data_IF_579785447523
#
_entry.id   IF_579785447523
#
_cell.length_a   1.000
_cell.length_b   1.000
_cell.length_c   1.000
_cell.angle_alpha   90.00
_cell.angle_beta   90.00
_cell.angle_gamma   90.00
#
_symmetry.space_group_name_H-M   'P 1'
#
loop_
_entity.id
_entity.type
_entity.pdbx_description
1 polymer ?
#
# COMPACT_ATOMS: atom_id res chain seq x y z
N UNK A 1 68.58 -32.38 -3.61
CA UNK A 1 67.87 -32.59 -5.19
C UNK A 1 66.81 -31.59 -5.63
N UNK A 2 67.31 -30.08 -5.30
CA UNK A 2 67.65 -29.78 -6.79
C UNK A 2 65.96 -29.41 -7.64
N UNK A 3 65.22 -28.40 -8.20
CA UNK A 3 66.12 -27.27 -8.79
C UNK A 3 64.91 -26.10 -8.30
N UNK A 4 64.90 -25.09 -8.09
CA UNK A 4 65.89 -23.54 -8.46
C UNK A 4 64.56 -23.23 -9.94
N UNK A 5 64.07 -22.07 -9.99
CA UNK A 5 64.65 -20.92 -10.16
C UNK A 5 63.66 -19.45 -9.98
N UNK A 6 63.21 -18.62 -8.95
CA UNK A 6 64.47 -17.40 -9.55
C UNK A 6 64.19 -16.53 -10.92
N UNK A 7 63.88 -14.72 -10.45
CA UNK A 7 64.37 -13.57 -9.56
C UNK A 7 63.39 -12.59 -11.18
N UNK A 8 63.18 -11.54 -10.25
CA UNK A 8 64.11 -10.38 -9.73
C UNK A 8 63.48 -9.41 -9.44
N UNK A 9 63.55 -8.55 -8.24
CA UNK A 9 63.50 -7.00 -7.91
C UNK A 9 64.54 -6.21 -8.56
N UNK A 10 64.85 -4.62 -8.36
CA UNK A 10 65.04 -4.10 -7.13
C UNK A 10 64.16 -3.00 -6.74
N UNK A 11 63.77 -2.50 -5.61
CA UNK A 11 64.10 -0.94 -5.24
C UNK A 11 65.34 -0.26 -5.27
N UNK A 12 64.79 0.81 -5.48
CA UNK A 12 65.72 2.01 -4.99
C UNK A 12 65.46 2.78 -4.39
N UNK A 13 65.41 3.76 -3.16
CA UNK A 13 65.34 4.72 -2.42
C UNK A 13 66.31 6.09 -3.11
N UNK A 14 65.74 7.43 -2.66
CA UNK A 14 66.46 8.50 -2.33
C UNK A 14 65.87 9.50 -1.67
N UNK A 15 65.88 10.17 -1.09
CA UNK A 15 65.48 11.81 -0.42
C UNK A 15 66.08 12.69 -0.89
N UNK A 16 65.32 13.98 -1.60
CA UNK A 16 65.82 15.40 -1.42
C UNK A 16 66.64 16.11 -2.46
N UNK A 17 66.57 17.35 -3.15
CA UNK A 17 66.27 18.24 -2.55
C UNK A 17 65.47 19.43 -3.53
N UNK A 18 64.81 20.32 -3.41
CA UNK A 18 64.49 21.77 -3.83
C UNK A 18 65.64 22.01 -5.22
N UNK A 19 64.91 23.00 -5.94
CA UNK A 19 65.45 24.15 -6.30
C UNK A 19 64.09 24.35 -7.37
N UNK A 20 63.89 26.32 -7.08
CA UNK A 20 63.08 26.71 -7.20
C UNK A 20 63.62 27.58 -9.38
N UNK A 21 62.22 28.12 -9.44
CA UNK A 21 61.97 28.49 -11.18
C UNK A 21 63.07 29.31 -11.68
N UNK A 22 63.46 29.33 -13.08
CA UNK A 22 63.73 30.59 -13.28
C UNK A 22 63.84 29.91 -15.33
N UNK A 23 62.99 30.59 -16.27
CA UNK A 23 63.48 31.46 -17.13
C UNK A 23 63.79 31.40 -18.51
N UNK A 24 63.40 31.30 -19.38
CA UNK A 24 63.87 31.28 -21.02
C UNK A 24 62.65 31.65 -21.70
N UNK A 25 62.41 33.07 -21.67
CA UNK A 25 62.54 34.39 -22.51
C UNK A 25 61.61 34.43 -24.01
N UNK A 26 60.84 35.23 -23.64
CA UNK A 26 60.15 35.95 -24.32
C UNK A 26 60.03 35.33 -25.60
N UNK A 27 58.92 35.58 -26.77
CA UNK A 27 58.51 36.60 -27.55
C UNK A 27 56.34 37.21 -27.12
N UNK A 28 56.93 38.63 -27.60
CA UNK A 28 55.38 39.53 -26.94
C UNK A 28 54.33 39.27 -28.58
N UNK A 29 53.41 38.56 -28.10
CA UNK A 29 52.18 39.17 -28.90
C UNK A 29 51.66 39.19 -30.19
N UNK A 30 50.12 39.25 -31.04
CA UNK A 30 49.03 39.57 -30.22
C UNK A 30 48.03 38.73 -30.09
N UNK A 31 47.50 39.07 -29.14
CA UNK A 31 45.87 38.76 -29.15
C UNK A 31 45.31 39.80 -29.97
N UNK A 32 45.01 39.30 -31.03
CA UNK A 32 44.19 39.98 -32.32
C UNK A 32 44.03 39.15 -33.54
N UNK A 33 42.54 39.09 -33.49
CA UNK A 33 41.57 38.21 -34.61
C UNK A 33 41.28 36.98 -34.47
N UNK A 34 40.19 36.82 -33.47
CA UNK A 34 38.87 36.01 -33.04
C UNK A 34 38.06 36.66 -34.17
N UNK A 35 37.65 37.04 -34.85
CA UNK A 35 36.85 37.09 -35.65
C UNK A 35 35.17 37.64 -35.06
N UNK A 36 34.94 38.65 -35.50
CA UNK A 36 33.66 38.87 -34.16
C UNK A 36 32.32 38.18 -34.60
N UNK A 37 31.91 37.29 -35.56
CA UNK A 37 31.12 36.20 -35.73
C UNK A 37 31.61 34.67 -35.07
N UNK A 38 33.09 34.75 -34.14
CA UNK A 38 32.84 33.12 -33.51
C UNK A 38 32.83 33.97 -31.68
N UNK A 39 32.47 35.24 -31.17
CA UNK A 39 32.36 35.61 -30.70
C UNK A 39 30.48 35.52 -30.05
N UNK A 40 30.43 36.23 -31.71
CA UNK A 40 29.01 36.29 -31.58
C UNK A 40 28.28 34.82 -31.66
N UNK A 41 28.81 34.00 -32.05
CA UNK A 41 28.67 32.45 -32.10
C UNK A 41 28.55 31.85 -31.30
N UNK A 42 29.77 32.11 -30.19
CA UNK A 42 29.70 31.64 -28.74
C UNK A 42 28.90 32.26 -27.72
N UNK A 43 28.42 33.56 -27.88
CA UNK A 43 27.08 34.44 -27.23
C UNK A 43 25.91 33.78 -27.29
N UNK A 44 25.20 34.16 -28.75
CA UNK A 44 24.26 33.33 -29.21
C UNK A 44 23.96 31.75 -29.16
N UNK A 45 24.95 31.09 -29.13
CA UNK A 45 25.09 29.71 -28.28
C UNK A 45 25.20 29.76 -26.94
N UNK A 46 25.66 30.69 -25.81
CA UNK A 46 25.41 30.64 -24.69
C UNK A 46 24.08 31.07 -24.45
N UNK A 47 23.59 32.20 -25.01
CA UNK A 47 22.13 32.96 -24.73
C UNK A 47 20.65 32.12 -25.49
N UNK A 48 20.80 31.12 -25.98
CA UNK A 48 19.85 30.05 -26.41
C UNK A 48 20.00 28.93 -25.75
N UNK A 49 21.06 28.85 -24.82
CA UNK A 49 21.54 27.49 -23.82
C UNK A 49 20.46 28.22 -22.26
N UNK A 50 20.73 29.35 -22.16
CA UNK A 50 20.27 29.79 -21.40
C UNK A 50 19.11 30.71 -21.36
N UNK A 51 18.30 30.65 -22.46
CA UNK A 51 16.92 30.94 -22.79
C UNK A 51 15.81 30.21 -21.54
N UNK A 52 15.18 31.00 -21.09
CA UNK A 52 14.01 29.90 -20.22
C UNK A 52 13.44 29.65 -21.06
N UNK A 53 12.89 29.98 -22.64
CA UNK A 53 12.38 28.54 -23.46
C UNK A 53 13.12 27.71 -23.64
N UNK A 54 14.49 27.18 -23.98
CA UNK A 54 15.20 26.69 -24.12
C UNK A 54 15.30 24.99 -23.22
N UNK A 55 15.79 25.89 -22.09
CA UNK A 55 15.38 25.17 -20.76
C UNK A 55 13.88 24.58 -20.58
N UNK A 56 12.97 25.42 -20.59
CA UNK A 56 11.32 24.62 -20.50
C UNK A 56 11.37 23.51 -21.93
N UNK A 57 12.04 23.69 -22.92
CA UNK A 57 11.59 22.83 -23.79
C UNK A 57 12.41 20.95 -23.13
N UNK A 58 13.54 21.58 -22.82
CA UNK A 58 14.50 20.34 -22.53
C UNK A 58 13.86 19.64 -21.24
N UNK A 59 13.08 20.64 -20.15
CA UNK A 59 12.52 20.34 -19.17
C UNK A 59 10.99 19.30 -19.45
N UNK A 60 10.37 19.39 -20.62
CA UNK A 60 9.08 19.08 -21.30
C UNK A 60 9.48 17.97 -22.06
N UNK A 61 10.80 17.60 -22.91
CA UNK A 61 11.20 16.48 -23.86
C UNK A 61 11.58 15.45 -22.74
N UNK A 62 12.36 15.91 -21.00
CA UNK A 62 12.41 15.09 -20.29
C UNK A 62 11.22 14.74 -19.51
N UNK A 63 10.02 15.78 -18.91
CA UNK A 63 9.04 15.35 -18.27
C UNK A 63 8.56 14.38 -19.06
N UNK A 64 8.05 14.37 -20.65
CA UNK A 64 7.16 13.48 -21.29
C UNK A 64 7.95 12.24 -22.01
N UNK A 65 9.49 12.20 -21.86
CA UNK A 65 10.07 10.83 -21.77
C UNK A 65 9.83 10.15 -20.44
N UNK A 66 10.29 10.80 -19.24
CA UNK A 66 9.64 10.20 -17.52
C UNK A 66 8.22 10.04 -17.89
N UNK A 67 7.17 10.37 -18.54
CA UNK A 67 5.67 10.19 -18.53
C UNK A 67 5.72 9.00 -19.83
N UNK A 68 6.48 8.66 -20.86
CA UNK A 68 6.59 7.95 -21.58
C UNK A 68 6.94 6.09 -20.86
N UNK A 69 8.11 6.63 -20.02
CA UNK A 69 8.71 5.85 -19.69
C UNK A 69 7.96 5.17 -18.27
N UNK A 70 7.58 5.92 -17.85
CA UNK A 70 6.30 5.34 -16.65
C UNK A 70 5.21 4.52 -16.84
N UNK A 71 4.58 5.21 -18.23
CA UNK A 71 3.57 4.26 -19.13
C UNK A 71 3.75 2.68 -19.86
N UNK A 72 5.08 2.67 -19.79
CA UNK A 72 5.78 1.07 -20.24
C UNK A 72 6.53 0.59 -18.85
N UNK A 73 5.83 1.45 -18.21
CA UNK A 73 6.50 0.17 -16.74
C UNK A 73 6.17 -1.01 -16.48
N UNK A 74 7.28 -2.13 -16.46
CA UNK A 74 6.64 -3.14 -16.47
C UNK A 74 6.19 -3.66 -14.54
N UNK A 75 6.34 -2.55 -13.75
CA UNK A 75 5.97 -2.45 -12.55
C UNK A 75 5.01 -1.67 -12.47
N UNK A 76 4.35 -1.80 -11.58
CA UNK A 76 3.19 -0.60 -11.16
C UNK A 76 4.04 0.76 -10.52
N UNK A 77 3.67 1.95 -11.02
CA UNK A 77 4.39 2.83 -10.74
C UNK A 77 3.63 3.87 -10.08
N UNK A 78 3.79 4.99 -9.62
CA UNK A 78 2.92 5.95 -9.19
C UNK A 78 1.97 6.90 -10.21
N UNK A 79 2.43 6.82 -11.40
CA UNK A 79 1.79 7.32 -12.76
C UNK A 79 0.33 6.24 -12.55
N UNK A 80 0.28 5.33 -12.39
CA UNK A 80 -1.20 4.21 -12.42
C UNK A 80 -1.78 4.61 -11.11
N UNK A 81 -0.81 4.66 -10.13
CA UNK A 81 -1.75 4.80 -8.81
C UNK A 81 -2.51 6.08 -8.27
N UNK A 82 -1.52 7.15 -9.38
CA UNK A 82 -2.07 8.43 -9.16
C UNK A 82 -3.58 8.95 -9.46
N UNK A 83 -4.09 8.20 -10.01
CA UNK A 83 -5.81 8.01 -10.55
C UNK A 83 -6.58 7.78 -9.41
N UNK A 84 -5.94 6.46 -8.99
CA UNK A 84 -6.78 6.24 -7.56
C UNK A 84 -6.75 6.56 -6.56
N UNK A 85 -5.53 7.52 -6.12
CA UNK A 85 -5.09 8.71 -5.03
C UNK A 85 -6.05 9.42 -5.12
N UNK A 86 -6.39 10.15 -6.40
CA UNK A 86 -7.35 11.06 -6.91
C UNK A 86 -8.66 10.95 -6.55
N UNK A 87 -8.84 9.58 -6.87
CA UNK A 87 -10.25 9.12 -6.45
C UNK A 87 -11.19 9.24 -7.95
N UNK A 88 -9.92 9.19 -9.14
CA UNK A 88 -10.43 9.57 -10.41
C UNK A 88 -10.95 8.04 -10.81
N UNK A 89 -12.34 7.88 -10.37
CA UNK A 89 -12.60 6.24 -10.56
C UNK A 89 -13.61 6.05 -12.04
N UNK A 90 -13.77 7.10 -13.02
CA UNK A 90 -13.94 7.23 -13.97
C UNK A 90 -12.95 6.77 -15.11
N UNK A 91 -11.94 7.23 -14.70
CA UNK A 91 -10.28 7.27 -16.02
C UNK A 91 -9.84 5.72 -15.10
N UNK A 92 -9.86 5.32 -13.54
CA UNK A 92 -9.28 4.04 -13.76
C UNK A 92 -10.33 2.63 -14.29
N UNK A 93 -11.52 2.86 -14.30
CA UNK A 93 -12.27 2.10 -14.95
C UNK A 93 -12.23 1.74 -16.53
N UNK A 94 -11.86 3.33 -16.92
CA UNK A 94 -11.57 3.29 -18.43
C UNK A 94 -10.31 2.45 -18.92
N UNK A 95 -9.22 3.05 -17.92
CA UNK A 95 -8.01 2.50 -17.88
C UNK A 95 -7.70 1.01 -17.48
N UNK A 96 -8.81 0.39 -16.82
CA UNK A 96 -8.58 -0.79 -16.31
C UNK A 96 -9.13 -2.09 -17.39
N UNK A 97 -10.28 -1.07 -18.24
CA UNK A 97 -10.68 -2.31 -19.11
C UNK A 97 -9.64 -1.95 -20.67
N UNK A 98 -9.34 -0.77 -21.07
CA UNK A 98 -8.48 -0.61 -22.38
C UNK A 98 -7.19 -1.41 -22.22
N UNK A 99 -6.33 -1.16 -20.99
CA UNK A 99 -5.11 -1.53 -20.60
C UNK A 99 -5.20 -2.67 -19.51
N UNK A 100 -5.75 -3.78 -19.23
CA UNK A 100 -5.70 -4.87 -18.78
C UNK A 100 -4.31 -5.29 -18.45
N UNK A 101 -3.49 -5.65 -18.88
CA UNK A 101 -2.15 -6.14 -18.58
C UNK A 101 -1.38 -4.87 -17.91
N UNK A 102 -2.05 -3.76 -17.64
CA UNK A 102 -1.41 -3.02 -17.11
C UNK A 102 -2.10 -2.98 -15.40
N UNK A 103 -3.15 -3.58 -15.37
CA UNK A 103 -4.07 -3.43 -14.34
C UNK A 103 -3.36 -4.83 -13.47
N UNK A 104 -2.62 -5.77 -14.07
CA UNK A 104 -2.21 -6.75 -13.56
C UNK A 104 -1.01 -6.20 -12.55
N UNK A 105 -0.36 -5.22 -12.90
CA UNK A 105 1.03 -4.85 -12.36
C UNK A 105 0.56 -5.07 -10.99
N UNK A 106 2.06 -4.90 -10.22
CA UNK A 106 2.23 -4.93 -8.88
C UNK A 106 3.56 -4.05 -8.76
N UNK A 107 3.29 -3.65 -7.31
CA UNK A 107 4.40 -2.45 -6.91
C UNK A 107 5.74 -3.49 -6.49
N UNK A 108 6.70 -2.69 -5.79
CA UNK A 108 8.17 -3.35 -5.64
C UNK A 108 7.50 -4.23 -4.02
N UNK A 109 6.25 -3.72 -3.92
CA UNK A 109 6.08 -4.77 -2.40
C UNK A 109 4.75 -5.75 -2.50
N UNK A 110 4.80 -5.78 -4.09
CA UNK A 110 3.94 -7.17 -4.39
C UNK A 110 2.44 -6.31 -4.15
N UNK A 111 1.99 -5.16 -4.53
CA UNK A 111 0.49 -4.37 -3.98
C UNK A 111 0.36 -4.33 -5.36
N UNK A 112 -1.05 -4.86 -5.30
CA UNK A 112 -1.58 -5.04 -6.83
C UNK A 112 -2.71 -3.14 -6.75
N UNK A 113 -3.46 -2.99 -7.46
CA UNK A 113 -4.21 -1.65 -7.48
C UNK A 113 -5.52 -1.80 -7.13
N UNK A 114 -5.65 -3.37 -6.34
CA UNK A 114 -6.88 -3.90 -5.81
C UNK A 114 -6.64 -3.38 -4.33
N UNK A 115 -5.51 -3.58 -3.74
CA UNK A 115 -4.75 -3.16 -2.65
C UNK A 115 -5.26 -1.64 -2.17
N UNK A 116 -4.36 -0.48 -3.34
CA UNK A 116 -5.00 0.70 -3.18
C UNK A 116 -5.98 0.91 -3.30
N UNK A 117 -6.82 0.56 -4.26
CA UNK A 117 -8.11 0.95 -4.65
C UNK A 117 -8.93 1.40 -3.52
N UNK A 118 -8.98 0.19 -2.50
CA UNK A 118 -9.86 -0.29 -1.28
C UNK A 118 -9.50 0.39 -0.25
N UNK A 119 -8.22 1.21 -0.34
CA UNK A 119 -7.85 2.50 0.62
C UNK A 119 -8.14 3.81 0.70
N UNK A 120 -8.82 4.10 -0.62
CA UNK A 120 -9.58 5.04 -1.00
C UNK A 120 -11.39 5.29 -1.11
N UNK A 121 -11.95 4.76 -0.78
CA UNK A 121 -13.14 4.29 -0.95
C UNK A 121 -13.35 4.21 -2.29
N UNK A 122 -13.10 3.28 -2.78
CA UNK A 122 -13.87 2.49 -4.18
C UNK A 122 -15.21 2.55 -4.56
N UNK A 123 -15.94 3.06 -5.63
CA UNK A 123 -17.41 2.53 -6.06
C UNK A 123 -16.94 0.95 -6.32
N UNK A 124 -18.12 0.73 -6.09
CA UNK A 124 -18.37 -0.80 -6.81
C UNK A 124 -18.20 -1.13 -7.75
N UNK A 125 -18.34 -0.53 -9.03
CA UNK A 125 -18.35 -0.77 -10.29
C UNK A 125 -16.83 -0.36 -10.71
N UNK A 126 -15.94 0.28 -9.67
CA UNK A 126 -14.18 0.74 -10.44
C UNK A 126 -13.54 -1.15 -9.35
N UNK A 127 -14.45 -1.68 -8.42
CA UNK A 127 -13.45 -2.99 -7.34
C UNK A 127 -13.85 -3.57 -9.21
N UNK A 128 -15.36 -4.03 -9.29
CA UNK A 128 -15.48 -4.70 -10.45
C UNK A 128 -14.50 -4.82 -11.75
N UNK A 129 -14.53 -3.81 -12.22
CA UNK A 129 -13.58 -3.50 -13.65
C UNK A 129 -12.14 -3.48 -13.12
N UNK A 130 -11.41 -3.53 -11.95
CA UNK A 130 -10.51 -4.28 -11.42
C UNK A 130 -10.19 -5.55 -11.73
N UNK A 131 -10.94 -6.09 -10.64
CA UNK A 131 -11.22 -7.98 -10.53
C UNK A 131 -11.41 -8.04 -12.07
N UNK A 132 -12.16 -7.38 -12.97
CA UNK A 132 -12.73 -8.19 -14.53
C UNK A 132 -11.04 -8.04 -15.23
N UNK A 133 -10.31 -7.14 -15.15
CA UNK A 133 -9.11 -6.86 -15.86
C UNK A 133 -8.33 -8.27 -14.93
N UNK A 134 -8.23 -8.55 -13.40
CA UNK A 134 -7.31 -9.55 -12.95
C UNK A 134 -7.80 -10.20 -12.24
N UNK A 135 -8.83 -11.65 -12.72
CA UNK A 135 -9.61 -12.18 -11.70
C UNK A 135 -9.18 -12.03 -9.95
N UNK A 136 -7.60 -13.02 -10.46
CA UNK A 136 -7.24 -13.40 -8.96
C UNK A 136 -6.58 -12.25 -8.39
N UNK A 137 -6.69 -11.22 -8.55
CA UNK A 137 -6.64 -9.98 -7.59
C UNK A 137 -6.89 -9.88 -6.00
N UNK A 138 -8.11 -10.41 -5.64
CA UNK A 138 -8.49 -10.61 -4.20
C UNK A 138 -7.97 -11.94 -3.58
N UNK A 139 -7.09 -12.86 -4.11
CA UNK A 139 -6.43 -14.39 -3.96
C UNK A 139 -4.70 -13.45 -3.55
N UNK A 140 -4.04 -12.45 -4.19
CA UNK A 140 -2.97 -12.10 -4.25
C UNK A 140 -2.53 -11.22 -3.04
N UNK A 141 -1.63 -12.07 -2.39
CA UNK A 141 -1.42 -11.55 -1.36
C UNK A 141 0.08 -10.67 -1.59
N UNK A 142 0.59 -9.36 -1.33
CA UNK A 142 1.31 -8.38 -0.80
C UNK A 142 2.84 -9.32 -0.35
N UNK A 143 3.84 -8.78 -0.43
CA UNK A 143 4.94 -8.47 0.13
C UNK A 143 4.67 -8.88 1.45
N UNK A 144 4.07 -8.26 2.50
CA UNK A 144 3.55 -8.33 3.66
C UNK A 144 2.60 -9.50 4.18
N UNK A 145 2.51 -10.62 3.50
CA UNK A 145 1.38 -11.96 3.42
C UNK A 145 -0.02 -11.12 3.13
N UNK A 146 -0.33 -10.14 3.07
CA UNK A 146 -1.23 -9.00 3.36
C UNK A 146 -2.39 -9.59 1.96
N UNK A 147 -3.97 -10.02 1.96
CA UNK A 147 -4.76 -10.11 1.01
C UNK A 147 -5.42 -9.05 0.48
N UNK A 148 -5.74 -8.54 -0.78
CA UNK A 148 -6.86 -6.87 -0.31
C UNK A 148 -7.51 -6.65 0.70
N UNK A 149 -8.07 -8.08 1.20
CA UNK A 149 -8.93 -7.93 2.66
C UNK A 149 -8.99 -7.28 3.39
N UNK A 150 -7.27 -7.97 3.49
CA UNK A 150 -6.49 -6.84 4.90
C UNK A 150 -6.80 -5.35 4.77
N UNK A 151 -6.82 -4.94 3.80
CA UNK A 151 -6.51 -3.86 3.24
C UNK A 151 -8.40 -2.56 3.82
N UNK A 152 -9.25 -3.51 3.45
CA UNK A 152 -10.45 -3.29 3.50
C UNK A 152 -10.66 -2.76 4.72
N UNK A 153 -10.37 -3.33 5.70
CA UNK A 153 -10.60 -3.42 7.41
C UNK A 153 -9.51 -1.78 7.94
N UNK A 154 -8.57 -1.46 6.84
CA UNK A 154 -7.94 0.00 7.76
C UNK A 154 -8.26 1.19 7.03
N UNK A 155 -9.29 1.17 5.88
CA UNK A 155 -10.14 2.31 5.52
C UNK A 155 -11.88 2.20 5.59
N UNK A 156 -12.30 3.17 5.24
CA UNK A 156 -13.75 3.02 5.51
C UNK A 156 -14.26 2.40 4.14
N UNK A 157 -14.42 0.85 4.08
CA UNK A 157 -14.83 0.27 2.42
C UNK A 157 -16.47 -0.20 2.95
N UNK A 158 -17.45 0.23 2.03
CA UNK A 158 -18.48 -0.34 2.26
C UNK A 158 -18.51 -1.98 2.23
N UNK A 159 -20.22 -2.33 3.30
CA UNK A 159 -19.75 -3.55 3.23
C UNK A 159 -19.84 -4.37 2.20
N UNK A 160 -20.79 -3.83 0.85
CA UNK A 160 -20.87 -4.59 0.02
C UNK A 160 -19.74 -5.05 -0.93
N UNK A 161 -18.57 -4.04 -1.09
CA UNK A 161 -17.63 -4.47 -1.38
C UNK A 161 -16.84 -5.50 -0.67
N UNK A 162 -17.05 -5.47 0.64
CA UNK A 162 -16.17 -6.21 1.07
C UNK A 162 -16.87 -8.08 1.07
N UNK A 163 -18.29 -7.26 0.80
CA UNK A 163 -18.85 -8.59 0.15
C UNK A 163 -18.26 -9.53 -1.01
N UNK A 164 -17.99 -8.63 -2.21
CA UNK A 164 -18.04 -9.28 -3.32
C UNK A 164 -15.99 -9.29 -3.34
N UNK A 165 -15.49 -9.12 -2.31
CA UNK A 165 -13.89 -9.35 -2.31
C UNK A 165 -14.34 -10.76 -1.90
N UNK A 166 -15.10 -11.10 -0.42
CA UNK A 166 -15.09 -12.12 0.17
C UNK A 166 -15.53 -13.48 -0.64
N UNK A 167 -17.15 -12.99 -1.65
CA UNK A 167 -17.26 -13.80 -2.40
C UNK A 167 -16.34 -14.90 -3.13
N UNK A 168 -15.28 -13.58 -3.95
CA UNK A 168 -14.33 -14.21 -4.76
C UNK A 168 -13.13 -15.24 -4.17
N UNK A 169 -12.53 -14.57 -2.76
CA UNK A 169 -12.12 -15.53 -1.68
C UNK A 169 -12.57 -16.01 -0.61
N UNK A 170 -12.84 -16.52 -0.02
CA UNK A 170 -13.87 -17.31 0.94
C UNK A 170 -12.76 -17.73 2.22
N UNK A 171 -11.70 -18.13 1.75
CA UNK A 171 -10.93 -18.13 2.65
C UNK A 171 -10.11 -16.55 3.01
N UNK A 172 -10.05 -15.96 2.72
CA UNK A 172 -9.70 -14.95 2.81
C UNK A 172 -9.72 -14.74 4.51
N UNK A 173 -11.32 -14.68 4.57
CA UNK A 173 -11.84 -14.33 5.90
C UNK A 173 -10.50 -15.03 7.54
N UNK A 174 -10.40 -15.95 6.90
CA UNK A 174 -9.46 -16.69 8.46
C UNK A 174 -7.87 -16.47 7.80
N UNK A 175 -7.19 -16.09 5.93
CA UNK A 175 -5.99 -16.01 6.15
C UNK A 175 -4.84 -15.17 6.76
N UNK A 176 -4.37 -15.61 7.48
CA UNK A 176 -3.10 -14.94 8.51
C UNK A 176 -2.15 -13.84 7.50
N UNK A 177 -1.76 -12.85 7.13
CA UNK A 177 -0.94 -11.69 6.97
C UNK A 177 1.11 -12.47 7.61
N UNK A 178 1.76 -12.19 7.31
CA UNK A 178 3.21 -12.51 7.94
C UNK A 178 3.32 -12.44 9.26
N UNK A 179 2.77 -11.49 9.55
CA UNK A 179 2.60 -11.01 11.36
C UNK A 179 1.49 -12.02 12.03
N UNK A 180 0.42 -12.81 11.53
CA UNK A 180 -0.18 -13.80 12.20
C UNK A 180 -1.47 -13.03 12.44
N UNK A 181 -1.26 -11.42 11.64
CA UNK A 181 -3.01 -11.05 11.98
C UNK A 181 -3.65 -10.92 11.06
N UNK A 182 -4.80 -12.23 11.19
CA UNK A 182 -6.28 -12.03 10.43
C UNK A 182 -6.71 -10.52 9.98
N UNK A 183 -7.56 -10.71 9.11
CA UNK A 183 -8.93 -9.44 8.68
C UNK A 183 -9.21 -8.79 9.96
N UNK A 184 -9.82 -9.26 11.10
CA UNK A 184 -10.04 -9.52 12.24
C UNK A 184 -9.40 -8.59 13.37
N UNK A 185 -8.15 -8.47 12.84
CA UNK A 185 -7.38 -7.66 14.18
C UNK A 185 -6.79 -6.51 13.16
N UNK A 186 -6.93 -6.29 11.77
CA UNK A 186 -6.84 -5.12 11.28
C UNK A 186 -8.41 -3.85 11.36
N UNK A 187 -9.11 -4.38 11.80
CA UNK A 187 -10.56 -3.99 12.07
C UNK A 187 -10.30 -2.52 13.03
N UNK A 188 -10.79 -1.60 12.04
CA UNK A 188 -10.18 -0.33 12.92
C UNK A 188 -11.23 -0.19 14.10
N UNK A 189 -11.24 -0.64 15.31
CA UNK A 189 -12.21 -1.20 16.44
C UNK A 189 -12.11 0.60 17.43
N UNK A 190 -12.76 1.26 17.05
CA UNK A 190 -13.37 2.47 17.28
C UNK A 190 -13.98 2.02 18.73
N UNK A 191 -15.30 1.01 18.46
CA UNK A 191 -15.75 0.12 19.43
C UNK A 191 -15.04 -0.63 20.60
N UNK A 192 -13.50 -0.71 20.16
CA UNK A 192 -12.61 -1.00 21.09
C UNK A 192 -11.94 0.69 22.07
N UNK A 193 -11.61 1.42 21.13
CA UNK A 193 -11.21 2.74 21.85
C UNK A 193 -12.57 2.77 22.76
N UNK A 194 -13.55 3.36 22.65
CA UNK A 194 -14.82 3.60 23.04
C UNK A 194 -15.03 2.22 24.49
N UNK A 195 -14.76 1.19 24.29
CA UNK A 195 -14.68 0.18 25.25
C UNK A 195 -13.84 0.08 26.11
N UNK A 196 -12.41 0.54 25.71
CA UNK A 196 -11.12 0.80 26.74
C UNK A 196 -11.51 1.90 27.57
N UNK A 197 -11.97 3.28 27.20
CA UNK A 197 -11.92 4.63 27.46
C UNK A 197 -13.20 4.18 28.31
N UNK A 198 -14.42 3.92 28.09
CA UNK A 198 -15.45 3.99 29.31
C UNK A 198 -14.99 3.13 30.69
N UNK A 199 -14.30 1.74 30.17
CA UNK A 199 -13.68 0.70 31.47
C UNK A 199 -12.85 1.55 32.09
N UNK A 200 -11.75 3.04 31.49
CA UNK A 200 -11.23 3.92 32.63
C UNK A 200 -12.02 4.99 33.51
N UNK A 201 -13.12 5.38 32.98
CA UNK A 201 -14.20 6.17 33.28
C UNK A 201 -15.04 5.40 34.76
N UNK A 202 -15.47 3.93 34.66
CA UNK A 202 -16.18 3.42 35.46
C UNK A 202 -15.44 2.88 36.47
N UNK A 203 -13.96 3.05 37.19
CA UNK A 203 -13.32 2.65 38.18
C UNK A 203 -14.02 3.23 39.79
N UNK A 204 -15.31 4.02 39.54
CA UNK A 204 -16.05 3.93 40.77
C UNK A 204 -16.70 3.15 41.34
N UNK A 205 -16.66 1.98 41.90
CA UNK A 205 -16.60 0.96 43.10
C UNK A 205 -17.59 0.56 42.91
N UNK A 206 -18.51 -0.32 42.27
CA UNK A 206 -19.48 -1.30 42.13
C UNK A 206 -18.93 -2.43 41.04
N UNK A 207 -18.60 -3.47 41.68
CA UNK A 207 -18.29 -4.41 41.21
C UNK A 207 -20.03 -5.20 40.88
N UNK A 208 -20.89 -5.06 40.73
CA UNK A 208 -21.96 -5.39 40.06
C UNK A 208 -22.89 -5.67 38.76
N UNK A 209 -22.06 -4.35 37.98
CA UNK A 209 -22.42 -4.23 36.97
C UNK A 209 -22.73 -4.74 35.72
N UNK A 210 -23.64 -5.30 35.15
CA UNK A 210 -23.32 -6.41 34.01
C UNK A 210 -23.37 -5.08 32.91
N UNK A 211 -22.55 -5.15 32.12
CA UNK A 211 -22.50 -4.68 30.90
C UNK A 211 -23.05 -4.99 30.29
N UNK A 212 -24.44 -4.48 30.00
CA UNK A 212 -25.28 -5.28 28.48
C UNK A 212 -25.04 -3.80 27.78
N UNK A 213 -24.16 -4.15 26.82
CA UNK A 213 -24.38 -2.87 25.60
C UNK A 213 -25.80 -3.52 24.97
N UNK A 214 -26.57 -2.86 24.76
CA UNK A 214 -27.68 -3.17 23.47
C UNK A 214 -27.21 -2.59 22.29
N UNK A 215 -26.88 -3.73 21.09
CA UNK A 215 -26.27 -3.29 20.39
C UNK A 215 -27.34 -1.90 18.88
N UNK A 216 -28.83 -1.90 20.10
CA UNK A 216 -29.43 -0.74 19.20
C UNK A 216 -28.91 0.74 19.62
N UNK A 217 -28.27 0.39 20.81
CA UNK A 217 -27.49 2.09 20.90
C UNK A 217 -26.08 2.05 20.33
N UNK A 218 -26.14 1.61 19.12
CA UNK A 218 -24.94 1.64 18.73
C UNK A 218 -25.13 2.88 17.45
N UNK A 219 -24.08 4.15 18.01
CA UNK A 219 -24.05 5.20 16.90
C UNK A 219 -23.42 4.57 15.30
N UNK A 220 -23.66 5.35 14.50
CA UNK A 220 -23.67 4.79 12.86
C UNK A 220 -22.34 4.04 12.73
N UNK A 221 -21.71 4.62 13.02
CA UNK A 221 -20.51 4.14 13.13
C UNK A 221 -20.15 2.74 13.41
N UNK A 222 -20.09 2.29 14.73
CA UNK A 222 -19.75 1.78 15.60
C UNK A 222 -20.71 0.52 14.91
N UNK A 223 -22.01 0.69 14.60
CA UNK A 223 -22.60 -0.27 13.47
C UNK A 223 -22.46 -0.85 12.59
N UNK A 224 -21.66 0.06 11.84
CA UNK A 224 -21.25 -0.21 10.56
C UNK A 224 -19.88 -1.36 10.77
N UNK A 225 -19.38 -1.30 11.91
CA UNK A 225 -17.93 -2.15 12.08
C UNK A 225 -18.68 -3.14 12.68
N UNK A 226 -19.49 -3.30 13.93
CA UNK A 226 -20.66 -4.30 13.97
C UNK A 226 -21.12 -5.41 12.68
N UNK A 227 -21.52 -4.93 11.95
CA UNK A 227 -21.95 -5.21 10.63
C UNK A 227 -20.29 -6.16 10.13
N UNK A 228 -19.51 -5.60 9.73
CA UNK A 228 -18.31 -5.69 9.03
C UNK A 228 -18.04 -6.64 10.35
N UNK A 229 -18.12 -6.92 11.04
CA UNK A 229 -17.62 -8.25 12.11
C UNK A 229 -18.32 -9.46 11.69
N UNK A 230 -19.70 -9.22 11.99
CA UNK A 230 -20.73 -10.00 12.16
C UNK A 230 -20.70 -10.70 10.29
N UNK A 231 -20.93 -10.15 9.36
CA UNK A 231 -20.29 -10.21 8.01
C UNK A 231 -18.94 -11.47 7.75
N UNK A 232 -18.27 -10.95 8.61
CA UNK A 232 -16.48 -11.57 8.31
C UNK A 232 -16.46 -12.88 9.27
N UNK A 233 -17.36 -12.77 10.45
CA UNK A 233 -17.54 -13.77 11.18
C UNK A 233 -18.42 -14.70 10.96
N UNK A 234 -19.33 -14.79 9.99
CA UNK A 234 -20.28 -15.82 9.29
C UNK A 234 -19.42 -16.53 8.20
N UNK A 235 -18.41 -15.76 7.65
CA UNK A 235 -18.32 -16.34 6.47
C UNK A 235 -16.81 -17.03 6.99
N UNK A 236 -16.11 -16.33 8.04
CA UNK A 236 -14.84 -17.48 8.46
C UNK A 236 -15.73 -19.13 9.31
N UNK A 237 -16.38 -18.93 9.60
CA UNK A 237 -17.00 -20.06 10.26
C UNK A 237 -18.24 -21.05 9.12
N UNK A 238 -19.21 -20.12 8.36
CA UNK A 238 -19.70 -21.11 7.36
C UNK A 238 -19.10 -21.05 5.86
N UNK A 239 -17.80 -20.39 5.85
CA UNK A 239 -17.43 -20.54 4.52
C UNK A 239 -18.66 -19.68 3.17
N UNK A 240 -19.94 -19.28 3.65
CA UNK A 240 -20.75 -18.48 2.57
C UNK A 240 -20.94 -17.52 3.44
N UNK A 241 -21.87 -16.18 2.88
CA UNK A 241 -22.65 -15.24 3.14
C UNK A 241 -24.45 -15.66 2.68
N UNK A 242 -24.44 -16.69 2.49
CA UNK A 242 -26.33 -17.32 2.25
C UNK A 242 -26.63 -17.91 3.87
N UNK A 243 -27.57 -17.69 3.90
CA UNK A 243 -28.31 -18.26 4.75
C UNK A 243 -28.48 -19.76 4.92
N UNK A 244 -27.11 -20.62 5.88
CA UNK A 244 -26.88 -21.72 5.83
C UNK A 244 -27.41 -22.35 6.66
N UNK A 245 -28.27 -21.78 7.96
CA UNK A 245 -28.62 -22.55 8.83
C UNK A 245 -29.95 -23.30 8.43
N UNK A 246 -30.65 -24.04 8.67
CA UNK A 246 -32.05 -24.32 8.65
C UNK A 246 -33.00 -23.63 9.42
N UNK A 247 -34.48 -23.32 8.82
CA UNK A 247 -35.50 -22.27 9.56
C UNK A 247 -35.49 -22.12 10.99
N UNK A 248 -35.18 -23.16 11.62
CA UNK A 248 -35.64 -23.55 12.82
C UNK A 248 -34.36 -23.33 13.96
N UNK A 249 -33.29 -23.29 13.53
CA UNK A 249 -32.32 -22.95 13.87
C UNK A 249 -31.42 -21.35 13.50
N UNK A 250 -31.73 -20.52 15.23
CA UNK A 250 -30.88 -19.05 14.86
C UNK A 250 -29.46 -18.89 14.62
N UNK A 251 -29.08 -18.59 13.84
CA UNK A 251 -27.79 -18.13 14.24
C UNK A 251 -27.24 -16.98 15.48
N UNK A 252 -26.39 -17.51 16.08
CA UNK A 252 -25.83 -17.22 16.98
C UNK A 252 -24.37 -16.96 17.13
N UNK A 253 -23.70 -15.61 17.08
CA UNK A 253 -22.39 -15.24 17.04
C UNK A 253 -21.19 -15.94 17.44
N UNK A 254 -21.65 -15.52 18.98
CA UNK A 254 -20.81 -16.25 20.28
C UNK A 254 -20.41 -17.87 19.79
N UNK A 255 -21.20 -18.66 19.22
CA UNK A 255 -21.21 -20.46 18.89
C UNK A 255 -19.94 -19.96 17.68
N UNK A 256 -19.75 -18.91 16.73
CA UNK A 256 -18.93 -18.98 15.39
C UNK A 256 -18.29 -18.32 16.01
N UNK A 257 -17.76 -17.53 16.64
CA UNK A 257 -16.69 -16.95 17.19
C UNK A 257 -15.82 -18.13 17.86
N UNK A 258 -16.40 -18.41 18.52
CA UNK A 258 -15.67 -19.97 19.69
C UNK A 258 -14.81 -20.95 18.61
N UNK A 259 -15.91 -20.87 17.32
CA UNK A 259 -15.53 -21.69 16.04
C UNK A 259 -14.42 -21.46 15.56
N UNK A 260 -14.33 -19.84 15.26
CA UNK A 260 -13.06 -19.24 14.85
C UNK A 260 -12.44 -18.52 15.65
N UNK A 261 -11.90 -18.90 17.07
CA UNK A 261 -11.24 -18.15 18.03
C UNK A 261 -9.50 -18.02 18.30
N UNK A 262 -9.00 -18.73 16.75
CA UNK A 262 -8.21 -18.56 16.50
C UNK A 262 -7.45 -17.25 15.88
N UNK A 263 -8.33 -16.99 15.25
CA UNK A 263 -8.53 -15.94 13.94
C UNK A 263 -8.90 -14.55 14.89
N UNK A 264 -9.24 -14.83 15.77
CA UNK A 264 -10.10 -13.50 16.75
C UNK A 264 -9.30 -12.77 17.66
N UNK A 265 -9.10 -11.53 17.51
CA UNK A 265 -8.39 -11.13 18.88
C UNK A 265 -9.21 -10.88 20.14
N UNK A 266 -8.33 -11.13 21.14
CA UNK A 266 -8.85 -11.02 22.05
C UNK A 266 -9.84 -10.06 22.98
N UNK A 267 -9.61 -8.73 21.90
CA UNK A 267 -10.18 -7.43 22.55
C UNK A 267 -11.82 -8.09 21.56
N UNK A 268 -11.44 -8.68 20.34
CA UNK A 268 -13.64 -8.36 19.87
C UNK A 268 -13.95 -9.90 20.58
N UNK A 269 -13.44 -11.07 21.43
CA UNK A 269 -14.24 -11.92 21.95
C UNK A 269 -14.68 -10.69 23.19
N UNK A 270 -13.98 -10.16 23.96
CA UNK A 270 -14.72 -9.08 25.17
C UNK A 270 -15.69 -8.69 24.68
N UNK A 271 -15.42 -7.93 23.77
CA UNK A 271 -16.75 -7.10 22.63
C UNK A 271 -18.04 -8.18 22.40
N UNK A 272 -17.88 -9.34 21.70
CA UNK A 272 -18.80 -10.03 21.76
C UNK A 272 -19.99 -10.92 22.62
N UNK A 273 -19.23 -10.65 23.86
CA UNK A 273 -19.78 -11.30 25.13
C UNK A 273 -20.28 -10.33 26.03
N UNK A 274 -19.83 -9.30 25.71
CA UNK A 274 -20.54 -7.95 26.24
C UNK A 274 -21.76 -7.79 25.37
N UNK A 275 -21.55 -7.44 24.20
CA UNK A 275 -23.17 -7.25 23.76
C UNK A 275 -23.96 -8.45 23.12
N UNK A 276 -23.67 -9.47 23.42
CA UNK A 276 -24.56 -10.77 23.18
C UNK A 276 -25.10 -11.61 24.53
N UNK A 277 -24.36 -10.89 25.46
CA UNK A 277 -24.67 -11.53 26.94
C UNK A 277 -25.81 -11.48 27.13
N UNK A 278 -26.93 -10.98 26.25
CA UNK A 278 -28.33 -11.26 26.41
C UNK A 278 -28.88 -12.44 25.82
N UNK A 279 -28.33 -12.40 24.44
CA UNK A 279 -28.98 -13.56 23.52
C UNK A 279 -28.38 -14.63 24.49
N UNK A 280 -27.64 -14.93 25.60
CA UNK A 280 -26.83 -16.32 26.10
C UNK A 280 -28.25 -16.45 26.92
N UNK A 281 -28.93 -15.59 27.90
CA UNK A 281 -30.05 -15.30 28.90
C UNK A 281 -31.61 -15.87 28.44
N UNK A 282 -31.45 -15.66 26.98
CA UNK A 282 -32.85 -16.01 26.57
C UNK A 282 -33.02 -17.81 26.16
N UNK A 283 -32.14 -18.74 26.43
CA UNK A 283 -31.57 -20.16 26.61
C UNK A 283 -33.04 -20.86 27.03
#
# INVERSE_FOLDING_TARGET
KATTTSSAIPDLSFMETKTQPKTCSARRNPISNLSSAQKFLSGVCFGLVTSTAFIGLVYLVRFWLKRRRQSQSKVLTEFHLEKIRTRNWVQVMKWARKYQHQAKLRDHRGNSCLHYALLYRPPPQAIRALMDAQPFAPMMKNSDGELPLHWCFRGVVPIDIIKTVLWCNPAGATTLNKAGESPFHLMRIKLLENFLEQRSNDNDGDDSFVMSFDVEDFDNDVRIVWDKMMMLLQMAYHGTLEKTLPPNIKWRPLHAAVGVMEYLPIEMLAVLFTCLAKDVRDV
#
